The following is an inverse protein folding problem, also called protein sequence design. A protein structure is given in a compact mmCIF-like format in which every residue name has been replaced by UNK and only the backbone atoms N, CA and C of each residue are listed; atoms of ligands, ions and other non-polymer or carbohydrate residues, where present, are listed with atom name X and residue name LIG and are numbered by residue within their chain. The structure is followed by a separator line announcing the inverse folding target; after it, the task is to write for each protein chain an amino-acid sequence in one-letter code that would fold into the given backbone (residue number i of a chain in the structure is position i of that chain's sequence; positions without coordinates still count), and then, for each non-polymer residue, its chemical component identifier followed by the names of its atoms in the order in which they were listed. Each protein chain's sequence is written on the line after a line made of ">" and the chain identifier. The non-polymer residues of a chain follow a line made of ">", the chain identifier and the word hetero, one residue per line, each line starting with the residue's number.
data_IF_256121724899
#
_entry.id   IF_256121724899
#
_cell.length_a   1.000
_cell.length_b   1.000
_cell.length_c   1.000
_cell.angle_alpha   90.00
_cell.angle_beta   90.00
_cell.angle_gamma   90.00
#
_symmetry.space_group_name_H-M   'P 1'
#
loop_
_entity.id
_entity.type
_entity.pdbx_description
1 polymer ?
#
# COMPACT_ATOMS: atom_id res chain seq x y z
N UNK A 1 -17.11 -14.01 12.98
CA UNK A 1 -16.42 -12.53 13.96
C UNK A 1 -15.63 -12.08 12.60
N UNK A 2 -15.64 -10.06 12.46
CA UNK A 2 -15.10 -10.07 11.32
C UNK A 2 -13.68 -9.55 11.93
N UNK A 3 -12.88 -10.14 10.78
CA UNK A 3 -11.69 -9.54 11.34
C UNK A 3 -11.93 -8.10 10.45
N UNK A 4 -10.72 -7.00 11.40
CA UNK A 4 -10.78 -6.09 10.97
C UNK A 4 -9.32 -5.66 10.19
N UNK A 5 -9.65 -5.71 8.46
CA UNK A 5 -8.63 -5.70 7.68
C UNK A 5 -7.69 -3.74 7.79
N UNK A 6 -6.57 -3.74 7.67
CA UNK A 6 -5.80 -2.83 8.48
C UNK A 6 -5.61 -1.47 7.16
N UNK A 7 -6.54 -1.77 6.43
CA UNK A 7 -7.13 -1.31 4.95
C UNK A 7 -8.47 -1.10 5.01
N UNK A 8 -8.85 -0.15 4.14
CA UNK A 8 -9.98 -0.01 3.38
C UNK A 8 -9.71 0.66 1.80
N UNK A 9 -10.45 -0.43 0.97
CA UNK A 9 -10.58 -0.16 -0.28
C UNK A 9 -12.02 0.18 -0.79
N UNK A 10 -11.97 1.26 -1.74
CA UNK A 10 -13.43 2.01 -1.93
C UNK A 10 -13.07 2.33 -3.63
N UNK A 11 -13.85 2.48 -4.30
CA UNK A 11 -13.84 3.25 -5.70
C UNK A 11 -14.92 4.27 -5.36
N UNK A 12 -13.73 5.87 -6.40
CA UNK A 12 -14.30 6.94 -6.55
C UNK A 12 -15.99 7.66 -7.22
N UNK A 13 -16.21 8.48 -7.24
CA UNK A 13 -17.16 8.38 -7.73
C UNK A 13 -16.93 8.50 -9.47
N UNK A 14 -15.35 8.88 -9.42
CA UNK A 14 -14.82 9.09 -11.14
C UNK A 14 -14.36 8.25 -11.47
N UNK A 15 -14.17 7.33 -10.81
CA UNK A 15 -13.46 5.89 -11.27
C UNK A 15 -12.15 5.51 -11.07
N UNK A 16 -11.64 6.70 -9.52
CA UNK A 16 -10.09 5.81 -9.14
C UNK A 16 -10.73 5.09 -8.03
N UNK A 17 -9.51 4.01 -7.82
CA UNK A 17 -9.44 3.09 -7.01
C UNK A 17 -8.75 3.99 -5.68
N UNK A 18 -9.74 3.68 -4.62
CA UNK A 18 -8.92 4.58 -2.89
C UNK A 18 -8.64 3.44 -2.22
N UNK A 19 -7.57 3.36 -1.51
CA UNK A 19 -7.19 2.59 -0.82
C UNK A 19 -6.56 3.52 0.86
N UNK A 20 -6.88 3.21 2.13
CA UNK A 20 -7.32 4.22 3.52
C UNK A 20 -6.41 2.99 4.02
N UNK A 21 -5.16 3.46 4.51
CA UNK A 21 -4.29 2.57 5.39
C UNK A 21 -3.20 3.74 5.99
N UNK A 22 -3.49 3.46 7.46
CA UNK A 22 -3.16 3.99 8.87
C UNK A 22 -3.83 5.20 8.99
N UNK A 23 -5.12 5.52 8.36
CA UNK A 23 -6.07 6.56 8.88
C UNK A 23 -5.67 7.87 7.20
N UNK A 24 -4.45 7.56 6.46
CA UNK A 24 -3.88 7.84 5.21
C UNK A 24 -4.28 7.38 4.18
N UNK A 25 -4.97 7.97 2.76
CA UNK A 25 -5.54 7.43 1.80
C UNK A 25 -4.65 7.73 0.84
N UNK A 26 -4.53 7.27 -0.43
CA UNK A 26 -3.98 6.83 -1.75
C UNK A 26 -5.14 6.74 -2.71
N UNK A 27 -4.59 7.13 -3.42
CA UNK A 27 -5.82 7.10 -4.91
C UNK A 27 -4.85 7.11 -5.84
N UNK A 28 -5.41 5.40 -6.81
CA UNK A 28 -4.82 5.11 -7.87
C UNK A 28 -5.79 5.23 -8.73
N UNK A 29 -5.51 5.32 -10.18
CA UNK A 29 -5.84 5.31 -11.78
C UNK A 29 -6.95 4.46 -11.48
N UNK A 30 -6.31 3.26 -11.53
CA UNK A 30 -7.15 2.13 -12.07
C UNK A 30 -6.93 1.00 -10.22
N UNK A 31 -7.80 0.37 -10.97
CA UNK A 31 -7.64 -1.29 -10.04
C UNK A 31 -6.20 -1.74 -10.19
N UNK A 32 -5.93 -1.59 -11.17
CA UNK A 32 -5.05 -2.71 -11.92
C UNK A 32 -3.33 -2.02 -10.90
N UNK A 33 -3.36 -0.72 -11.40
CA UNK A 33 -2.50 0.46 -11.13
C UNK A 33 -2.55 -0.44 -9.18
N UNK A 34 -3.29 -0.23 -8.76
CA UNK A 34 -3.56 -0.78 -7.02
C UNK A 34 -2.73 -1.75 -7.17
N UNK A 35 -3.07 -2.77 -8.23
CA UNK A 35 -2.92 -4.29 -7.56
C UNK A 35 -1.16 -4.17 -7.83
N UNK A 36 -0.46 -2.85 -8.86
CA UNK A 36 0.58 -3.30 -9.00
C UNK A 36 1.64 -2.67 -7.65
N UNK A 37 0.63 -1.95 -7.28
CA UNK A 37 1.29 -1.51 -6.09
C UNK A 37 1.55 -2.33 -4.90
N UNK A 38 0.47 -2.92 -4.51
CA UNK A 38 0.50 -4.06 -3.54
C UNK A 38 1.56 -5.03 -4.00
N UNK A 39 1.65 -5.77 -5.49
CA UNK A 39 2.52 -6.92 -5.75
C UNK A 39 4.42 -6.14 -5.50
N UNK A 40 4.14 -4.77 -5.73
CA UNK A 40 5.98 -4.58 -5.74
C UNK A 40 5.97 -4.32 -3.84
N UNK A 41 4.95 -4.21 -2.98
CA UNK A 41 4.94 -4.15 -1.89
C UNK A 41 5.29 -5.23 -0.97
N UNK A 42 4.68 -6.10 -2.07
CA UNK A 42 4.68 -8.11 -0.78
C UNK A 42 5.89 -8.81 -1.20
N UNK A 43 6.46 -8.24 -2.65
CA UNK A 43 8.07 -8.68 -3.27
C UNK A 43 8.99 -7.88 -2.03
N UNK A 44 8.72 -6.63 -0.83
CA UNK A 44 9.21 -6.13 -0.79
C UNK A 44 10.62 -5.26 -1.40
N UNK A 45 10.38 -4.58 -2.86
CA UNK A 45 11.07 -3.64 -3.18
C UNK A 45 10.41 -2.53 -3.58
N UNK A 46 11.13 -1.53 -3.64
CA UNK A 46 10.45 -0.26 -3.78
C UNK A 46 10.83 0.11 -5.51
N UNK A 47 9.14 0.37 -5.51
CA UNK A 47 8.91 0.65 -7.25
C UNK A 47 9.90 1.78 -7.35
N UNK A 48 10.53 1.38 -8.15
CA UNK A 48 11.12 2.55 -9.33
C UNK A 48 10.82 2.92 -10.14
N UNK A 49 9.84 2.14 -11.50
CA UNK A 49 9.43 1.46 -12.43
C UNK A 49 8.02 2.45 -12.08
N UNK A 50 7.22 2.60 -11.48
CA UNK A 50 6.25 3.21 -11.44
C UNK A 50 6.27 4.81 -10.90
N UNK A 51 7.06 5.06 -9.67
CA UNK A 51 7.23 6.29 -8.93
C UNK A 51 6.15 6.24 -8.12
N UNK A 52 5.32 5.04 -7.85
CA UNK A 52 4.33 5.45 -6.84
C UNK A 52 4.74 5.70 -5.07
N UNK A 53 6.15 4.64 -4.58
CA UNK A 53 6.81 4.69 -3.60
C UNK A 53 8.33 4.37 -3.74
N UNK A 54 8.53 4.00 -2.20
CA UNK A 54 10.08 3.79 -1.96
C UNK A 54 9.53 3.27 -0.51
N UNK A 55 10.76 2.34 -0.14
CA UNK A 55 10.95 1.90 1.43
C UNK A 55 11.99 2.26 1.60
N UNK A 56 12.05 2.37 3.36
CA UNK A 56 12.93 2.78 3.97
C UNK A 56 13.35 2.42 5.04
N UNK A 57 14.58 1.87 6.00
CA UNK A 57 14.13 1.04 6.58
C UNK A 57 15.07 3.00 8.01
N UNK A 58 14.19 3.06 9.06
CA UNK A 58 14.41 3.76 10.26
C UNK A 58 15.68 3.05 11.34
N UNK A 59 16.26 4.04 11.64
CA UNK A 59 17.44 4.02 12.59
C UNK A 59 16.85 2.66 13.59
N UNK A 60 15.95 2.88 14.42
CA UNK A 60 15.28 1.91 15.43
C UNK A 60 14.63 1.14 14.57
N UNK A 61 14.86 0.13 13.50
CA UNK A 61 14.52 -0.81 12.84
C UNK A 61 13.44 -0.86 12.31
N UNK A 62 12.19 0.13 12.04
CA UNK A 62 10.84 -0.29 11.47
C UNK A 62 11.37 -0.01 10.07
N UNK A 63 10.13 -0.02 9.27
CA UNK A 63 10.27 -0.09 8.09
C UNK A 63 9.16 1.18 7.65
N UNK A 64 9.62 2.08 6.92
CA UNK A 64 8.99 3.37 5.87
C UNK A 64 8.62 3.13 4.82
N UNK A 65 6.93 3.43 4.37
CA UNK A 65 6.74 3.20 2.95
C UNK A 65 6.18 4.58 2.46
N UNK A 66 6.85 5.74 1.93
CA UNK A 66 6.89 6.88 1.62
C UNK A 66 6.17 7.03 0.19
N UNK A 67 4.84 7.09 -0.23
CA UNK A 67 4.03 7.57 -1.21
C UNK A 67 4.77 8.65 -1.94
N UNK A 68 5.41 8.39 -3.16
CA UNK A 68 5.89 9.95 -4.04
C UNK A 68 4.85 11.02 -4.32
N UNK A 69 3.38 10.33 -4.63
CA UNK A 69 2.92 11.33 -5.39
C UNK A 69 1.70 12.39 -4.16
N UNK A 70 1.61 12.21 -3.41
CA UNK A 70 0.91 13.06 -1.37
C UNK A 70 2.32 13.01 -0.66
N UNK A 71 3.17 12.00 -0.23
CA UNK A 71 4.51 12.24 0.42
C UNK A 71 3.96 11.64 2.02
N UNK A 72 2.97 11.02 1.45
CA UNK A 72 2.53 10.19 2.73
C UNK A 72 2.94 9.13 3.53
N UNK A 73 3.62 9.01 4.57
CA UNK A 73 4.59 8.33 4.97
C UNK A 73 3.84 6.80 6.02
N UNK A 74 3.52 5.92 5.87
CA UNK A 74 3.51 4.74 6.79
C UNK A 74 4.48 3.88 7.02
N UNK A 75 4.56 3.36 8.44
CA UNK A 75 5.34 2.92 9.34
C UNK A 75 4.98 1.79 9.64
N UNK A 76 5.78 0.81 9.03
CA UNK A 76 5.60 -0.85 9.42
C UNK A 76 6.45 -1.18 10.59
N UNK A 77 5.87 -2.15 11.66
CA UNK A 77 6.93 -2.99 12.51
C UNK A 77 8.41 -3.23 11.87
N UNK A 78 8.19 -3.67 10.74
CA UNK A 78 9.08 -4.87 10.17
C UNK A 78 8.70 -5.08 8.26
N UNK A 79 9.27 -5.85 8.05
CA UNK A 79 9.13 -6.23 6.58
C UNK A 79 7.78 -7.31 6.78
N UNK A 80 7.85 -8.19 7.71
CA UNK A 80 6.51 -9.22 7.73
C UNK A 80 5.39 -8.18 7.72
N UNK A 81 5.19 -7.30 8.95
CA UNK A 81 4.46 -6.95 8.83
C UNK A 81 3.18 -6.16 7.38
N UNK A 82 4.45 -5.37 6.49
CA UNK A 82 4.28 -4.90 5.35
C UNK A 82 3.87 -6.14 4.12
N UNK A 83 4.20 -7.07 4.05
CA UNK A 83 4.38 -7.95 3.80
C UNK A 83 2.54 -8.80 3.52
N UNK A 84 2.60 -9.01 4.95
CA UNK A 84 1.19 -9.58 5.62
C UNK A 84 -0.38 -8.23 4.56
N UNK A 85 0.20 -7.35 5.18
CA UNK A 85 -0.44 -6.18 4.74
C UNK A 85 -1.16 -6.36 3.22
N UNK A 86 0.49 -6.03 2.32
CA UNK A 86 0.45 -6.51 0.39
C UNK A 86 -0.55 -7.87 0.23
N UNK A 87 0.26 -9.07 1.05
CA UNK A 87 -0.56 -10.02 0.63
C UNK A 87 -2.57 -9.93 0.43
N UNK A 88 -2.66 -9.33 1.80
CA UNK A 88 -4.29 -9.23 1.72
C UNK A 88 -5.06 -7.89 0.78
N UNK A 89 -4.32 -6.96 0.63
CA UNK A 89 -4.81 -5.85 -0.78
C UNK A 89 -4.33 -6.63 -2.20
N UNK A 90 -3.16 -7.66 -2.20
CA UNK A 90 -3.36 -8.40 -4.12
C UNK A 90 -4.69 -9.37 -3.76
N UNK A 91 -5.00 -10.28 -2.65
CA UNK A 91 -6.12 -10.76 -2.67
C UNK A 91 -7.26 -10.17 -2.99
N UNK A 92 -7.28 -9.12 -2.18
CA UNK A 92 -8.62 -8.17 -2.56
C UNK A 92 -8.80 -7.35 -3.65
N UNK A 93 -7.78 -7.07 -4.52
CA UNK A 93 -7.76 -6.41 -5.77
C UNK A 93 -7.88 -7.14 -7.06
N UNK A 94 -7.73 -8.65 -6.79
CA UNK A 94 -7.58 -9.56 -7.81
C UNK A 94 -8.79 -9.42 -7.95
N UNK A 95 -9.33 -9.76 -9.53
CA UNK A 95 -10.45 -10.26 -10.10
C UNK A 95 -11.08 -11.17 -9.52
#
# INVERSE_FOLDING_TARGET
>A
MNEKKPYTISETSDGLTSITMAGLTELFKTRGTALSFALALADRVSDRRTGIFHLQDTPDGKLQMIMHKTGNVITFKDYDQAAKLADMLVKDLLP
#
